data_IF_787022067768
#
_entry.id   IF_787022067768
#
_cell.length_a   1.000
_cell.length_b   1.000
_cell.length_c   1.000
_cell.angle_alpha   90.00
_cell.angle_beta   90.00
_cell.angle_gamma   90.00
#
_symmetry.space_group_name_H-M   'P 1'
#
loop_
_entity.id
_entity.type
_entity.pdbx_description
1 polymer ?
#
# COMPACT_ATOMS: atom_id res chain seq x y z
N UNK A 1 2.41 5.26 22.73
CA UNK A 1 2.36 4.01 21.84
C UNK A 1 2.73 4.33 20.30
N UNK A 2 3.75 4.91 20.04
CA UNK A 2 4.06 6.22 18.60
C UNK A 2 4.17 4.60 17.70
N UNK A 3 2.57 4.70 16.82
CA UNK A 3 2.69 3.84 15.89
C UNK A 3 3.83 4.99 15.01
N UNK A 4 5.19 4.49 14.55
CA UNK A 4 5.68 5.24 13.51
C UNK A 4 4.70 5.19 12.48
N UNK A 5 4.17 6.07 11.90
CA UNK A 5 3.66 6.60 10.36
C UNK A 5 4.46 6.06 9.36
N UNK A 6 4.70 4.91 9.54
CA UNK A 6 5.66 4.44 8.49
C UNK A 6 4.80 4.24 7.28
N UNK A 7 5.48 5.45 6.49
CA UNK A 7 5.02 5.58 4.96
C UNK A 7 4.89 3.70 4.10
N UNK A 8 3.87 3.57 3.96
CA UNK A 8 4.05 2.16 3.27
C UNK A 8 4.87 1.65 2.42
N UNK A 9 5.20 0.39 2.07
CA UNK A 9 6.28 0.51 1.05
C UNK A 9 5.83 -0.73 0.04
N UNK A 10 7.04 -0.73 -1.26
CA UNK A 10 6.57 -1.59 -2.34
C UNK A 10 6.03 -2.95 -2.11
N UNK A 11 5.16 -3.12 -2.30
CA UNK A 11 4.48 -4.75 -2.12
C UNK A 11 3.25 -4.87 -0.63
N UNK A 12 3.20 -3.82 -0.01
CA UNK A 12 2.33 -3.82 1.20
C UNK A 12 1.07 -3.52 0.45
N UNK A 13 0.18 -4.14 1.38
CA UNK A 13 -1.37 -3.84 1.12
C UNK A 13 -1.83 -2.50 2.30
N UNK A 14 -2.61 -1.77 1.40
CA UNK A 14 -3.27 -0.39 2.03
C UNK A 14 -4.74 -0.25 1.50
N UNK A 15 -5.13 0.50 2.26
CA UNK A 15 -6.15 0.64 2.63
C UNK A 15 -6.69 2.11 1.96
N UNK A 16 -7.17 2.99 0.99
CA UNK A 16 -7.38 4.11 0.49
C UNK A 16 -8.70 4.40 0.60
N UNK A 17 -9.36 4.99 1.34
CA UNK A 17 -10.67 5.35 1.12
C UNK A 17 -11.60 4.26 1.08
N UNK A 18 -11.59 3.28 1.99
CA UNK A 18 -12.34 2.04 2.06
C UNK A 18 -12.12 0.67 0.75
N UNK A 19 -10.99 1.38 -0.12
CA UNK A 19 -10.46 0.35 -1.32
C UNK A 19 -9.39 -0.06 -0.87
N UNK A 20 -9.20 -1.34 -0.76
CA UNK A 20 -7.62 -2.13 -0.25
C UNK A 20 -7.07 -2.13 -1.85
N UNK A 21 -6.11 -1.95 -1.64
CA UNK A 21 -4.93 -1.92 -2.96
C UNK A 21 -3.34 -2.64 -1.96
N UNK A 22 -2.72 -2.83 -3.37
CA UNK A 22 -1.12 -3.17 -3.39
C UNK A 22 -0.42 -2.09 -3.48
N UNK A 23 0.59 -1.47 -2.94
CA UNK A 23 1.81 -0.29 -3.45
C UNK A 23 2.84 -1.30 -4.35
N UNK A 24 2.89 -0.31 -5.88
CA UNK A 24 3.60 -1.48 -6.57
C UNK A 24 4.89 -0.79 -6.87
N UNK A 25 4.76 0.94 -6.82
CA UNK A 25 5.78 1.62 -7.19
C UNK A 25 5.89 2.75 -6.06
N UNK A 26 6.88 3.24 -5.81
CA UNK A 26 7.38 5.27 -5.05
C UNK A 26 8.25 5.73 -6.22
N UNK A 27 7.71 6.61 -6.92
CA UNK A 27 8.06 7.25 -7.29
C UNK A 27 8.26 9.23 -7.25
N UNK A 28 9.41 9.22 -6.71
CA UNK A 28 9.62 10.87 -6.20
C UNK A 28 8.87 11.26 -4.43
N UNK A 29 9.03 9.88 -4.43
CA UNK A 29 7.38 10.16 -2.77
C UNK A 29 6.36 9.87 -3.21
N UNK A 30 5.63 9.81 -4.35
CA UNK A 30 4.23 8.76 -5.07
C UNK A 30 4.24 7.69 -4.80
N UNK A 31 3.42 7.58 -4.18
CA UNK A 31 3.06 5.95 -3.95
C UNK A 31 2.17 5.65 -4.67
N UNK A 32 2.19 4.48 -5.44
CA UNK A 32 1.56 3.83 -6.45
C UNK A 32 0.77 2.86 -6.26
N UNK A 33 -0.58 2.65 -6.67
CA UNK A 33 -1.55 1.36 -6.18
C UNK A 33 -1.82 0.81 -7.05
N UNK A 34 -1.76 -0.56 -7.28
CA UNK A 34 -2.57 -1.53 -7.89
C UNK A 34 -4.57 -1.91 -7.23
N UNK A 35 -5.39 -2.25 -7.33
CA UNK A 35 -6.20 -3.28 -6.87
C UNK A 35 -6.67 -4.12 -7.65
N UNK A 36 -7.59 -5.02 -8.07
CA UNK A 36 -8.22 -6.04 -8.64
C UNK A 36 -9.40 -4.93 -9.67
N UNK A 37 -9.04 -5.01 -10.76
CA UNK A 37 -10.73 -4.76 -11.72
C UNK A 37 -10.25 -2.84 -11.79
N UNK A 38 -9.02 -2.70 -11.36
CA UNK A 38 -8.82 -0.76 -11.61
C UNK A 38 -7.19 -0.82 -12.11
N UNK A 39 -6.57 -0.35 -13.13
CA UNK A 39 -5.42 0.12 -13.52
C UNK A 39 -4.85 0.95 -12.47
N UNK A 40 -3.33 1.03 -12.51
CA UNK A 40 -2.55 1.62 -11.53
C UNK A 40 -2.79 3.13 -11.25
N UNK A 41 -2.83 3.41 -10.27
CA UNK A 41 -3.25 5.10 -10.00
C UNK A 41 -1.84 5.87 -9.06
N UNK A 42 -2.00 6.68 -8.89
CA UNK A 42 -1.03 7.65 -7.74
C UNK A 42 -2.03 7.99 -6.62
N UNK A 43 -1.58 7.28 -5.31
CA UNK A 43 -2.45 7.78 -4.07
C UNK A 43 -2.83 9.21 -3.86
N UNK A 44 -4.29 9.50 -3.32
CA UNK A 44 -3.95 10.94 -3.79
C UNK A 44 -3.06 12.04 -2.13
N UNK A 45 -3.15 10.60 -0.98
CA UNK A 45 -2.27 11.20 -0.16
C UNK A 45 -1.25 9.82 0.60
N UNK A 46 -0.14 9.57 0.52
CA UNK A 46 0.74 8.84 1.42
C UNK A 46 0.59 8.29 2.57
N UNK A 47 0.14 9.77 3.26
CA UNK A 47 0.40 9.52 4.65
C UNK A 47 -0.80 9.20 5.57
N UNK A 48 -1.95 8.95 4.45
CA UNK A 48 -3.08 8.41 4.94
C UNK A 48 -3.79 7.48 4.76
N UNK A 49 -2.72 6.71 3.73
CA UNK A 49 -2.96 5.11 3.54
C UNK A 49 -2.44 4.19 4.75
N UNK A 50 -3.35 3.47 5.41
CA UNK A 50 -3.40 2.67 6.22
C UNK A 50 -2.97 1.03 5.89
N UNK A 51 -1.27 0.81 6.19
CA UNK A 51 -0.87 -0.42 6.05
C UNK A 51 -1.71 -1.60 6.94
N UNK A 52 -2.73 -2.38 6.10
CA UNK A 52 -3.68 -3.45 6.58
C UNK A 52 -2.76 -4.63 6.74
N UNK A 53 -1.67 -4.91 6.06
CA UNK A 53 -0.68 -6.35 5.54
C UNK A 53 0.87 -5.75 5.18
N UNK A 54 1.93 -5.92 5.36
CA UNK A 54 2.80 -5.78 5.42
C UNK A 54 3.59 -6.55 4.15
N UNK A 55 4.15 -6.16 3.01
CA UNK A 55 4.49 -7.59 2.15
C UNK A 55 5.35 -8.82 2.65
N UNK A 56 5.78 -8.43 3.79
CA UNK A 56 6.73 -9.77 4.58
C UNK A 56 5.34 -10.78 4.66
N UNK A 57 4.29 -10.36 5.51
CA UNK A 57 3.07 -10.91 5.67
C UNK A 57 1.76 -11.19 4.53
N UNK A 58 2.19 -10.55 3.48
CA UNK A 58 1.52 -11.11 2.05
C UNK A 58 2.66 -12.38 1.78
N UNK A 59 3.69 -12.69 1.67
CA UNK A 59 4.49 -13.55 0.83
C UNK A 59 4.26 -14.81 2.20
N UNK A 60 4.29 -14.50 3.41
CA UNK A 60 3.88 -15.43 4.24
C UNK A 60 2.44 -15.94 4.13
N UNK A 61 1.23 -15.53 3.63
CA UNK A 61 0.32 -16.17 3.18
C UNK A 61 0.50 -16.21 1.92
N UNK A 62 1.14 -16.60 1.04
CA UNK A 62 0.81 -16.96 -0.21
C UNK A 62 0.75 -16.45 -1.02
N UNK A 63 0.62 -14.73 -1.14
CA UNK A 63 0.38 -13.39 -1.95
C UNK A 63 1.66 -13.19 -2.25
N UNK A 64 2.00 -13.88 -3.67
CA UNK A 64 3.10 -13.70 -4.45
C UNK A 64 3.22 -12.99 -5.57
#
# INVERSE_FOLDING_TARGET
>A
MNATEQLPGVGDEVTEDGTRAIVTDIRQGVVWLRAPGRDEWPAADPRRLKVTRTRRERIAAGDA
#
